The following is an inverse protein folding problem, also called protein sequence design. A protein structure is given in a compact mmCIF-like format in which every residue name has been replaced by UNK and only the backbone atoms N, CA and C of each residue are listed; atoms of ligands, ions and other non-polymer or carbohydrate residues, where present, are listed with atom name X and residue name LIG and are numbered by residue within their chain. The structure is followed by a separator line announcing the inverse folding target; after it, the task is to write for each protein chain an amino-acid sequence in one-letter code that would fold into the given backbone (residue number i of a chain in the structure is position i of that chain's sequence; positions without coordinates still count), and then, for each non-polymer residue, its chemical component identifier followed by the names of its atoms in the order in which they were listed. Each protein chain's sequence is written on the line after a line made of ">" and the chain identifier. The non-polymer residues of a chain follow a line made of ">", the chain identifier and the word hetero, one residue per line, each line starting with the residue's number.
data_IF_818346982792
#
_entry.id   IF_818346982792
#
_cell.length_a   1.000
_cell.length_b   1.000
_cell.length_c   1.000
_cell.angle_alpha   90.00
_cell.angle_beta   90.00
_cell.angle_gamma   90.00
#
_symmetry.space_group_name_H-M   'P 1'
#
loop_
_entity.id
_entity.type
_entity.pdbx_description
1 polymer ?
#
# COMPACT_ATOMS: atom_id res chain seq x y z
N UNK A 1 -56.96 -15.42 25.98
CA UNK A 1 -55.62 -16.12 24.99
C UNK A 1 -55.14 -15.77 23.44
N UNK A 2 -55.86 -15.53 22.49
CA UNK A 2 -55.66 -15.26 21.20
C UNK A 2 -54.84 -14.07 21.31
N UNK A 3 -55.32 -12.97 21.94
CA UNK A 3 -54.68 -11.36 21.77
C UNK A 3 -53.78 -11.27 22.66
N UNK A 4 -53.02 -12.25 23.38
CA UNK A 4 -51.86 -12.42 23.94
C UNK A 4 -50.51 -12.80 23.25
N UNK A 5 -51.00 -13.76 22.42
CA UNK A 5 -51.15 -13.98 21.67
C UNK A 5 -50.33 -12.99 20.05
N UNK A 6 -51.09 -12.42 19.67
CA UNK A 6 -51.29 -11.59 18.45
C UNK A 6 -49.87 -10.55 19.06
N UNK A 7 -50.43 -9.70 20.19
CA UNK A 7 -49.28 -9.30 20.80
C UNK A 7 -47.63 -9.54 21.13
N UNK A 8 -47.42 -10.74 21.74
CA UNK A 8 -46.18 -11.53 22.00
C UNK A 8 -45.59 -11.26 20.27
N UNK A 9 -46.43 -12.15 19.30
CA UNK A 9 -45.83 -12.27 18.00
C UNK A 9 -45.64 -10.81 17.43
N UNK A 10 -46.37 -9.94 17.52
CA UNK A 10 -45.96 -8.75 16.81
C UNK A 10 -44.89 -7.74 17.41
N UNK A 11 -44.78 -7.88 18.87
CA UNK A 11 -43.40 -7.67 19.65
C UNK A 11 -41.95 -8.23 19.11
N UNK A 12 -41.94 -9.52 19.07
CA UNK A 12 -41.58 -10.09 18.68
C UNK A 12 -40.70 -9.13 16.97
N UNK A 13 -41.49 -9.70 16.24
CA UNK A 13 -41.12 -9.24 14.73
C UNK A 13 -40.67 -7.83 14.90
N UNK A 14 -41.23 -6.69 15.58
CA UNK A 14 -40.80 -5.53 15.69
C UNK A 14 -39.04 -5.42 16.56
N UNK A 15 -38.89 -6.01 17.53
CA UNK A 15 -37.73 -6.53 18.23
C UNK A 15 -36.67 -6.62 16.87
N UNK A 16 -36.96 -7.79 16.12
CA UNK A 16 -35.57 -8.32 15.00
C UNK A 16 -35.87 -7.38 13.84
N UNK A 17 -37.05 -6.71 13.32
CA UNK A 17 -36.90 -5.67 12.50
C UNK A 17 -36.11 -4.12 13.00
N UNK A 18 -35.78 -3.82 14.14
CA UNK A 18 -34.97 -2.80 14.87
C UNK A 18 -33.34 -2.81 14.86
N UNK A 19 -33.15 -4.52 15.29
CA UNK A 19 -32.00 -5.09 15.36
C UNK A 19 -31.30 -5.55 13.80
N UNK A 20 -32.39 -5.84 12.85
CA UNK A 20 -32.24 -6.21 11.55
C UNK A 20 -31.47 -4.37 11.05
N UNK A 21 -32.04 -3.20 11.23
CA UNK A 21 -32.46 -1.81 10.92
C UNK A 21 -30.90 -1.47 11.63
N UNK A 22 -30.54 -1.42 12.63
CA UNK A 22 -29.25 -1.30 13.26
C UNK A 22 -27.84 -1.91 12.79
N UNK A 23 -28.24 -3.17 12.91
CA UNK A 23 -26.96 -3.74 12.13
C UNK A 23 -26.52 -3.28 10.21
N UNK A 24 -28.06 -3.00 9.78
CA UNK A 24 -27.79 -2.36 7.89
C UNK A 24 -27.25 -0.78 8.60
N UNK A 25 -27.62 -0.18 9.43
CA UNK A 25 -27.00 0.85 9.62
C UNK A 25 -25.81 0.95 9.98
N UNK A 26 -25.28 0.20 10.84
CA UNK A 26 -23.52 -0.46 11.34
C UNK A 26 -22.83 -0.84 10.00
N UNK A 27 -23.44 -1.51 9.49
CA UNK A 27 -22.98 -2.12 7.66
C UNK A 27 -22.53 -1.30 6.49
N UNK A 28 -23.48 -0.54 6.55
CA UNK A 28 -23.17 1.10 5.60
C UNK A 28 -22.11 2.00 6.60
N UNK A 29 -22.04 2.36 7.68
CA UNK A 29 -20.87 3.00 8.58
C UNK A 29 -19.61 2.22 8.10
N UNK A 30 -19.71 0.96 8.42
CA UNK A 30 -18.70 -0.09 8.12
C UNK A 30 -18.02 0.12 6.48
N UNK A 31 -18.59 0.27 5.62
CA UNK A 31 -18.47 -0.05 4.20
C UNK A 31 -18.17 1.63 4.04
N UNK A 32 -18.77 3.00 4.34
CA UNK A 32 -17.93 4.06 4.21
C UNK A 32 -16.32 4.37 4.79
N UNK A 33 -16.30 3.97 6.42
CA UNK A 33 -14.65 4.07 6.42
C UNK A 33 -13.76 2.96 6.29
N UNK A 34 -14.40 1.78 5.39
CA UNK A 34 -13.27 0.74 4.58
C UNK A 34 -13.11 1.45 3.68
N UNK A 35 -13.98 2.16 2.54
CA UNK A 35 -13.50 3.28 1.53
C UNK A 35 -12.99 4.30 1.59
N UNK A 36 -13.10 4.92 2.67
CA UNK A 36 -11.73 5.98 3.38
C UNK A 36 -10.75 5.60 4.23
N UNK A 37 -10.54 4.38 4.44
CA UNK A 37 -9.46 4.15 4.69
C UNK A 37 -8.85 3.43 3.26
N UNK A 38 -9.09 2.75 2.54
CA UNK A 38 -8.79 2.48 0.84
C UNK A 38 -8.00 3.36 0.50
N UNK A 39 -9.02 4.25 0.45
CA UNK A 39 -8.55 5.99 -0.34
C UNK A 39 -7.40 6.37 0.63
N UNK A 40 -6.99 6.70 1.90
CA UNK A 40 -6.14 6.84 2.38
C UNK A 40 -4.23 5.95 1.79
N UNK A 41 -4.96 5.04 2.17
CA UNK A 41 -3.73 3.51 2.17
C UNK A 41 -3.16 3.72 0.95
N UNK A 42 -4.37 4.11 -0.93
CA UNK A 42 -3.71 4.83 -1.65
C UNK A 42 -3.01 5.62 -2.20
N UNK A 43 -3.39 6.96 -0.93
CA UNK A 43 -2.26 8.25 -1.03
C UNK A 43 -0.97 8.05 -1.00
N UNK A 44 -1.27 6.99 0.78
CA UNK A 44 0.20 6.86 1.11
C UNK A 44 0.99 6.00 0.25
N UNK A 45 0.52 4.73 -0.39
CA UNK A 45 1.24 4.12 -1.65
C UNK A 45 1.95 4.84 -2.69
N UNK A 46 1.39 5.87 -3.47
CA UNK A 46 1.49 6.84 -3.86
C UNK A 46 2.86 7.59 -3.42
N UNK A 47 2.88 8.26 -1.94
CA UNK A 47 3.76 9.01 -1.59
C UNK A 47 5.00 7.93 -1.25
N UNK A 48 4.71 6.69 -0.77
CA UNK A 48 5.88 5.96 -1.00
C UNK A 48 6.82 5.59 -2.32
N UNK A 49 6.12 5.51 -3.25
CA UNK A 49 7.01 5.48 -4.67
C UNK A 49 7.99 7.26 -4.86
N UNK A 50 8.06 7.89 -3.73
CA UNK A 50 9.01 9.13 -3.86
C UNK A 50 10.02 8.92 -3.31
N UNK A 51 11.34 8.43 -4.08
CA UNK A 51 12.47 7.79 -3.49
C UNK A 51 13.09 9.30 -3.98
N UNK A 52 13.82 10.19 -2.45
CA UNK A 52 14.92 11.31 -2.62
C UNK A 52 16.02 11.04 -3.13
N UNK A 53 16.30 11.37 -4.38
CA UNK A 53 17.73 10.84 -5.14
C UNK A 53 18.47 12.17 -4.63
N UNK A 54 20.04 12.35 -4.72
CA UNK A 54 20.83 13.31 -4.98
C UNK A 54 21.34 13.33 -6.18
N UNK A 55 20.88 14.58 -7.19
CA UNK A 55 20.60 14.94 -8.15
C UNK A 55 22.17 14.39 -8.93
N UNK A 56 23.49 14.78 -8.42
CA UNK A 56 24.62 14.58 -8.64
C UNK A 56 25.50 12.99 -8.46
N UNK A 57 24.96 12.57 -7.14
CA UNK A 57 25.69 11.39 -7.18
C UNK A 57 24.98 10.13 -7.18
N UNK A 58 23.13 10.40 -6.98
CA UNK A 58 22.06 9.62 -7.24
C UNK A 58 22.08 8.22 -6.15
N UNK A 59 23.12 9.37 -4.92
CA UNK A 59 22.61 8.09 -3.81
C UNK A 59 20.76 8.51 -3.10
N UNK A 60 20.51 7.68 -2.71
CA UNK A 60 19.06 7.45 -1.67
C UNK A 60 19.42 8.53 -0.86
N UNK A 61 18.32 8.75 -0.33
CA UNK A 61 18.30 9.58 1.04
C UNK A 61 17.43 8.43 1.76
N UNK A 62 17.69 7.94 2.95
CA UNK A 62 16.67 7.09 3.95
C UNK A 62 15.52 8.16 4.74
N UNK A 63 14.98 7.51 5.54
CA UNK A 63 14.16 7.62 6.47
C UNK A 63 14.91 8.56 7.89
N UNK A 64 16.13 8.43 7.45
CA UNK A 64 16.84 8.64 9.08
C UNK A 64 17.84 9.73 8.37
N UNK A 65 17.83 10.43 7.63
CA UNK A 65 18.41 11.56 6.70
C UNK A 65 19.79 10.87 6.07
N UNK A 66 20.11 9.49 6.14
CA UNK A 66 21.31 9.10 5.97
C UNK A 66 21.64 8.96 3.93
N UNK A 67 22.84 9.12 3.15
CA UNK A 67 23.00 8.85 1.68
C UNK A 67 23.41 7.55 1.74
N UNK A 68 23.07 6.71 1.06
CA UNK A 68 23.00 5.25 0.62
C UNK A 68 23.13 5.10 -1.12
N UNK A 69 23.54 4.18 -1.55
CA UNK A 69 23.72 3.61 -2.60
C UNK A 69 22.58 3.17 -2.86
N UNK A 70 22.09 3.08 -4.44
CA UNK A 70 20.76 2.51 -4.68
C UNK A 70 20.71 0.83 -4.19
N UNK A 71 21.38 0.25 -4.72
CA UNK A 71 21.85 -0.91 -4.61
C UNK A 71 21.35 -1.42 -3.17
N UNK A 72 22.03 -0.99 -2.21
CA UNK A 72 21.56 -1.06 -0.69
C UNK A 72 20.55 -0.20 -0.11
N UNK A 73 19.78 0.70 -0.39
CA UNK A 73 18.26 0.63 -0.04
C UNK A 73 17.27 -0.32 -1.02
N UNK A 74 17.48 -0.37 -2.26
CA UNK A 74 16.51 -1.56 -3.01
C UNK A 74 16.78 -3.25 -2.34
N UNK A 75 17.80 -3.98 -1.93
CA UNK A 75 18.10 -4.79 -1.25
C UNK A 75 17.57 -4.73 0.24
N UNK A 76 17.66 -3.84 0.95
CA UNK A 76 17.25 -3.61 2.04
C UNK A 76 15.49 -3.60 2.09
N UNK A 77 14.74 -3.60 1.45
CA UNK A 77 13.38 -3.04 1.15
C UNK A 77 12.84 -4.29 -0.12
N UNK A 78 13.59 -4.96 -0.52
CA UNK A 78 13.09 -6.18 -1.71
C UNK A 78 13.97 -7.55 -1.73
N UNK A 79 13.17 -8.05 -2.31
CA UNK A 79 13.83 -9.45 -2.34
C UNK A 79 15.44 -9.42 -3.72
N UNK A 80 15.56 -8.01 -4.24
CA UNK A 80 16.38 -8.08 -5.25
C UNK A 80 17.57 -7.86 -5.23
N UNK A 81 18.55 -8.70 -5.67
CA UNK A 81 19.81 -9.35 -5.86
C UNK A 81 20.06 -8.45 -7.23
N UNK A 82 21.46 -8.02 -6.76
CA UNK A 82 22.38 -7.19 -7.60
C UNK A 82 23.66 -8.04 -7.97
N UNK A 83 23.56 -7.63 -9.43
CA UNK A 83 25.33 -8.26 -10.17
C UNK A 83 25.85 -7.22 -10.72
N UNK A 84 27.18 -7.45 -10.56
CA UNK A 84 28.12 -5.85 -11.33
C UNK A 84 28.37 -6.86 -12.98
N UNK A 85 28.23 -5.55 -13.72
CA UNK A 85 28.48 -5.82 -15.51
C UNK A 85 28.60 -4.30 -15.45
N UNK A 86 29.33 -4.45 -17.10
CA UNK A 86 30.04 -3.54 -17.79
C UNK A 86 28.96 -2.94 -18.96
N UNK A 87 28.07 -2.44 -19.37
CA UNK A 87 27.34 -2.03 -20.46
C UNK A 87 28.36 -2.05 -21.64
N UNK A 88 27.83 -2.63 -23.28
CA UNK A 88 28.57 -1.83 -24.48
C UNK A 88 29.01 -0.80 -24.81
N UNK A 89 28.34 0.39 -24.38
CA UNK A 89 28.60 1.43 -24.24
C UNK A 89 29.53 2.11 -23.14
N UNK A 90 29.92 1.51 -22.22
CA UNK A 90 30.43 1.79 -20.83
C UNK A 90 31.92 1.01 -21.14
N UNK A 91 31.89 0.11 -21.87
CA UNK A 91 32.89 -1.19 -22.38
C UNK A 91 33.96 0.10 -23.54
N UNK A 92 33.28 0.36 -23.95
CA UNK A 92 33.56 1.25 -25.23
C UNK A 92 34.10 2.60 -24.51
N UNK A 93 33.90 2.82 -23.73
CA UNK A 93 34.41 4.25 -23.22
C UNK A 93 35.30 3.69 -21.99
N UNK A 94 35.40 3.64 -21.21
CA UNK A 94 36.37 3.18 -20.37
C UNK A 94 37.70 2.14 -20.43
N UNK A 95 36.95 1.34 -21.70
CA UNK A 95 38.58 0.59 -22.33
C UNK A 95 38.30 0.07 -23.94
N UNK A 96 38.13 1.32 -24.39
CA UNK A 96 38.03 1.39 -26.08
C UNK A 96 39.01 0.50 -26.11
N UNK A 97 40.01 0.02 -26.18
CA UNK A 97 41.01 -0.96 -26.77
C UNK A 97 40.70 -2.55 -26.87
N UNK A 98 39.85 -2.51 -25.63
CA UNK A 98 38.95 -4.24 -25.82
C UNK A 98 37.68 -4.14 -26.49
N UNK A 99 36.84 -2.91 -26.91
CA UNK A 99 35.75 -3.14 -26.91
C UNK A 99 34.90 -3.20 -28.50
N UNK A 100 36.30 -3.86 -29.38
CA UNK A 100 36.33 -4.54 -30.51
C UNK A 100 36.08 -6.30 -30.54
N UNK A 101 36.48 -6.95 -29.33
CA UNK A 101 36.81 -8.16 -29.28
C UNK A 101 35.33 -8.68 -29.27
#
# INVERSE_FOLDING_TARGET
>A
MKKLELVARVTSALTLKREMDARKARERELAEKNRDLEQALSEVKVLRGFIPICASCKKIRDDKGYWQQIETYIQERSEALFSHGICKDCMKKLYPDYADE
#
